data_IF_189202521431
#
_entry.id   IF_189202521431
#
_cell.length_a   1.000
_cell.length_b   1.000
_cell.length_c   1.000
_cell.angle_alpha   90.00
_cell.angle_beta   90.00
_cell.angle_gamma   90.00
#
_symmetry.space_group_name_H-M   'P 1'
#
loop_
_entity.id
_entity.type
_entity.pdbx_description
1 polymer ?
#
# COMPACT_ATOMS: atom_id res chain seq x y z
N UNK A 1 -9.00 2.33 -5.38
CA UNK A 1 -10.61 2.64 -4.59
C UNK A 1 -11.65 1.53 -4.56
N UNK A 2 -11.81 0.75 -5.66
CA UNK A 2 -12.78 -0.69 -4.73
C UNK A 2 -12.35 -1.80 -3.96
N UNK A 3 -11.00 -1.77 -4.08
CA UNK A 3 -11.24 -2.71 -2.92
C UNK A 3 -11.68 -1.55 -1.57
N UNK A 4 -11.20 -0.40 -1.48
CA UNK A 4 -11.31 0.33 -0.16
C UNK A 4 -12.77 0.59 -0.04
N UNK A 5 -13.23 0.37 -1.17
CA UNK A 5 -14.88 1.03 -1.72
C UNK A 5 -15.60 -0.72 -0.60
N UNK A 6 -15.16 -1.64 -0.92
CA UNK A 6 -15.35 -3.06 -0.24
C UNK A 6 -14.90 -3.22 0.88
N UNK A 7 -14.17 -2.97 1.79
CA UNK A 7 -13.26 -2.35 2.95
C UNK A 7 -14.17 -1.20 3.52
N UNK A 8 -15.05 -0.87 2.90
CA UNK A 8 -15.76 0.61 3.55
C UNK A 8 -15.20 1.54 4.11
N UNK A 9 -13.84 1.85 3.29
CA UNK A 9 -13.04 2.91 4.06
C UNK A 9 -12.68 4.24 3.11
N UNK A 10 -13.62 3.96 1.81
CA UNK A 10 -13.25 4.79 0.15
C UNK A 10 -13.43 6.05 0.91
N UNK A 11 -14.49 6.35 1.76
CA UNK A 11 -15.26 8.04 1.52
C UNK A 11 -13.81 8.43 2.97
N UNK A 12 -13.42 7.73 3.92
CA UNK A 12 -12.21 8.11 4.34
C UNK A 12 -10.81 8.68 3.68
N UNK A 13 -10.55 7.72 2.70
CA UNK A 13 -9.24 8.10 1.84
C UNK A 13 -9.39 9.01 0.75
N UNK A 14 -10.98 9.58 0.11
CA UNK A 14 -10.96 10.43 -0.81
C UNK A 14 -10.92 11.96 0.16
N UNK A 15 -11.24 11.58 1.50
CA UNK A 15 -11.26 13.22 2.40
C UNK A 15 -9.58 13.38 2.45
N UNK A 16 -8.64 12.23 2.59
CA UNK A 16 -6.99 13.01 2.22
C UNK A 16 -6.44 13.01 0.86
N UNK A 17 -7.01 12.32 -0.02
CA UNK A 17 -6.54 12.30 -1.27
C UNK A 17 -6.76 13.42 -2.34
N UNK A 18 -6.05 13.87 -3.15
CA UNK A 18 -6.18 14.77 -4.66
C UNK A 18 -7.48 14.39 -5.45
N UNK A 19 -8.54 15.16 -5.65
CA UNK A 19 -9.75 14.37 -6.56
C UNK A 19 -8.74 14.18 -8.03
N UNK A 20 -9.52 13.16 -8.33
CA UNK A 20 -9.37 12.88 -10.35
C UNK A 20 -9.20 14.37 -11.23
N UNK A 21 -10.27 15.00 -10.95
CA UNK A 21 -9.65 16.61 -11.91
C UNK A 21 -9.05 17.08 -11.52
N UNK A 22 -8.10 17.09 -10.35
CA UNK A 22 -7.10 18.17 -10.36
C UNK A 22 -5.68 17.91 -10.72
N UNK A 23 -5.68 16.50 -11.17
CA UNK A 23 -4.03 15.44 -11.20
C UNK A 23 -4.20 15.77 -12.50
N UNK A 24 -4.70 15.95 -13.74
CA UNK A 24 -5.24 15.43 -15.04
C UNK A 24 -3.83 15.74 -15.93
N UNK A 25 -2.80 16.79 -15.83
CA UNK A 25 -1.93 17.41 -16.34
C UNK A 25 -0.37 16.95 -15.87
N UNK A 26 0.45 16.43 -17.24
CA UNK A 26 1.49 15.84 -16.98
C UNK A 26 2.17 16.75 -18.00
N UNK A 27 3.14 17.67 -17.23
CA UNK A 27 3.72 18.98 -18.08
C UNK A 27 5.28 18.79 -18.39
N UNK A 28 6.06 18.72 -19.79
CA UNK A 28 7.29 18.62 -19.75
C UNK A 28 7.57 20.63 -20.02
N UNK A 29 8.62 20.73 -19.28
CA UNK A 29 8.77 22.15 -19.26
C UNK A 29 10.46 21.89 -19.11
N UNK A 30 11.44 23.22 -19.41
CA UNK A 30 12.91 23.69 -19.63
C UNK A 30 13.02 23.71 -18.25
N UNK A 31 12.23 24.19 -17.53
CA UNK A 31 12.14 24.63 -15.77
C UNK A 31 10.47 24.77 -15.40
N UNK A 32 10.18 24.77 -13.93
CA UNK A 32 9.18 25.25 -13.61
C UNK A 32 8.37 26.48 -13.73
N UNK A 33 9.36 27.75 -14.14
CA UNK A 33 8.64 28.67 -14.64
C UNK A 33 9.11 29.17 -16.61
N UNK A 34 9.93 28.23 -16.82
CA UNK A 34 10.35 28.17 -17.92
C UNK A 34 9.08 27.51 -19.15
N UNK A 35 9.60 27.94 -20.55
CA UNK A 35 8.86 27.22 -21.74
C UNK A 35 8.11 26.08 -21.67
N UNK A 36 6.63 26.00 -21.66
CA UNK A 36 6.15 24.35 -21.52
C UNK A 36 6.15 23.89 -22.97
N UNK A 37 7.17 22.78 -23.31
CA UNK A 37 6.81 22.04 -24.57
C UNK A 37 5.92 20.88 -24.57
N UNK A 38 5.43 20.48 -24.04
CA UNK A 38 4.36 19.19 -23.93
C UNK A 38 3.32 19.51 -22.72
N UNK A 39 2.13 19.04 -22.75
CA UNK A 39 1.14 18.91 -21.73
C UNK A 39 0.80 17.53 -21.93
N UNK A 40 0.60 16.58 -21.50
CA UNK A 40 -0.20 15.35 -21.58
C UNK A 40 -1.66 15.23 -21.03
N UNK A 41 -2.65 15.40 -21.61
CA UNK A 41 -3.89 14.81 -20.39
C UNK A 41 -3.54 13.60 -19.87
N UNK A 42 -2.97 13.19 -18.85
CA UNK A 42 -2.63 11.69 -17.95
C UNK A 42 -4.25 11.41 -17.13
N UNK A 43 -4.19 9.93 -17.16
CA UNK A 43 -5.17 9.83 -15.58
C UNK A 43 -5.97 9.47 -16.45
N UNK A 44 -6.41 9.72 -17.69
CA UNK A 44 -7.87 9.54 -18.42
C UNK A 44 -8.84 11.16 -17.98
N UNK A 45 -7.72 12.19 -17.53
CA UNK A 45 -8.70 13.33 -17.48
C UNK A 45 -9.20 14.21 -18.85
N UNK A 46 -8.04 13.51 -20.11
CA UNK A 46 -8.31 14.08 -21.03
C UNK A 46 -9.92 13.42 -22.03
N UNK A 47 -10.74 14.28 -22.72
CA UNK A 47 -12.06 14.22 -23.29
C UNK A 47 -11.71 12.57 -24.10
N UNK A 48 -10.56 12.32 -24.73
CA UNK A 48 -10.49 11.09 -25.67
C UNK A 48 -10.49 9.46 -25.05
N UNK A 49 -10.06 10.23 -23.22
CA UNK A 49 -10.10 8.67 -22.66
C UNK A 49 -10.90 8.98 -21.51
N UNK A 50 -11.42 9.62 -20.80
CA UNK A 50 -12.66 10.20 -19.35
C UNK A 50 -13.65 8.60 -19.66
N UNK A 51 -14.36 8.99 -20.68
CA UNK A 51 -15.19 8.02 -21.32
C UNK A 51 -14.75 6.18 -20.54
N UNK A 52 -13.67 5.77 -20.88
CA UNK A 52 -13.33 4.59 -20.46
C UNK A 52 -13.24 4.35 -19.40
N UNK A 53 -12.32 5.93 -18.54
CA UNK A 53 -12.20 5.37 -16.55
C UNK A 53 -13.23 5.65 -15.97
N UNK A 54 -14.65 6.16 -16.68
CA UNK A 54 -15.51 6.13 -16.07
C UNK A 54 -16.70 5.28 -16.04
N UNK A 55 -16.70 4.40 -17.22
CA UNK A 55 -17.18 3.17 -17.66
C UNK A 55 -16.53 2.06 -16.92
N UNK A 56 -15.30 1.90 -16.72
CA UNK A 56 -14.16 1.28 -16.36
C UNK A 56 -14.52 0.62 -14.84
N UNK A 57 -14.95 1.89 -14.05
CA UNK A 57 -14.99 1.55 -12.72
C UNK A 57 -15.90 2.21 -12.13
N UNK A 58 -16.66 2.07 -10.63
CA UNK A 58 -17.57 2.89 -10.56
C UNK A 58 -16.45 3.61 -9.52
N UNK A 59 -15.55 3.46 -9.62
CA UNK A 59 -14.20 4.78 -8.47
C UNK A 59 -13.31 5.12 -9.75
N UNK A 60 -12.92 6.32 -9.12
CA UNK A 60 -12.23 7.29 -9.76
C UNK A 60 -10.52 6.61 -9.85
N UNK A 61 -9.82 7.51 -10.28
CA UNK A 61 -8.36 7.47 -9.71
C UNK A 61 -7.97 8.49 -8.54
N UNK A 62 -7.34 8.55 -7.60
CA UNK A 62 -7.14 9.16 -6.71
C UNK A 62 -5.37 9.50 -6.35
N UNK A 63 -5.17 10.86 -6.14
CA UNK A 63 -3.98 10.99 -5.60
C UNK A 63 -3.79 10.89 -4.01
N UNK A 64 -3.14 10.00 -3.70
CA UNK A 64 -2.93 9.90 -1.70
C UNK A 64 -1.59 9.33 -1.67
N UNK A 65 -0.55 10.36 -0.90
CA UNK A 65 0.51 9.73 -0.27
C UNK A 65 0.61 8.64 0.80
N UNK A 66 1.64 7.83 0.63
CA UNK A 66 1.39 6.57 1.75
C UNK A 66 1.59 6.88 3.14
N UNK A 67 2.19 7.98 3.57
CA UNK A 67 2.62 8.75 5.00
C UNK A 67 0.86 8.75 5.71
N UNK A 68 -0.31 9.34 4.77
CA UNK A 68 -1.57 9.39 4.49
C UNK A 68 -2.87 8.46 4.39
N UNK A 69 -2.48 7.09 3.76
CA UNK A 69 -3.16 6.03 3.42
C UNK A 69 -2.37 5.25 4.44
N UNK A 70 -1.28 5.16 5.11
CA UNK A 70 -1.55 3.82 6.16
C UNK A 70 -1.54 3.81 7.49
N UNK A 71 -2.01 5.53 8.02
CA UNK A 71 -2.72 5.18 9.12
C UNK A 71 -4.09 5.08 8.77
N UNK A 72 -4.54 5.27 7.70
CA UNK A 72 -6.31 4.79 7.45
C UNK A 72 -6.17 3.41 7.30
N UNK A 73 -5.39 2.48 6.73
CA UNK A 73 -5.09 1.44 6.75
C UNK A 73 -4.98 0.44 8.16
N UNK A 74 -4.00 1.23 8.95
CA UNK A 74 -3.97 0.60 10.61
C UNK A 74 -5.01 0.77 11.11
N UNK A 75 -5.38 1.90 11.50
CA UNK A 75 -6.51 2.29 12.45
C UNK A 75 -7.83 1.45 12.00
N UNK A 76 -8.70 1.07 10.76
CA UNK A 76 -9.56 0.37 10.47
C UNK A 76 -9.46 -0.91 11.15
N UNK A 77 -7.93 -1.83 10.26
CA UNK A 77 -7.79 -2.69 10.96
C UNK A 77 -7.76 -3.03 11.92
N UNK A 78 -6.74 -2.27 12.95
CA UNK A 78 -7.05 -2.35 14.52
C UNK A 78 -8.58 -2.20 14.78
N UNK A 79 -9.22 -1.45 14.36
CA UNK A 79 -10.67 -1.58 15.03
C UNK A 79 -11.61 -2.91 14.43
N UNK A 80 -11.25 -3.59 13.36
CA UNK A 80 -11.61 -4.56 12.97
C UNK A 80 -10.99 -5.73 13.43
N UNK A 81 -10.71 -5.78 14.73
CA UNK A 81 -9.92 -6.88 15.87
C UNK A 81 -8.47 -7.09 14.99
N UNK A 82 -7.49 -6.76 14.44
CA UNK A 82 -6.23 -7.16 14.04
C UNK A 82 -5.34 -6.39 15.24
N UNK A 83 -4.48 -7.61 15.79
CA UNK A 83 -3.12 -6.40 16.20
C UNK A 83 -2.31 -6.55 15.82
N UNK A 84 -1.59 -5.12 16.12
CA UNK A 84 -0.23 -5.10 16.23
C UNK A 84 0.96 -4.70 16.59
N UNK A 85 2.07 -5.18 16.41
CA UNK A 85 3.69 -4.80 16.99
C UNK A 85 4.37 -3.98 16.45
N UNK A 86 4.34 -2.63 16.61
CA UNK A 86 5.20 -1.83 15.95
C UNK A 86 6.89 -2.25 16.64
N UNK A 87 7.79 -1.98 15.80
CA UNK A 87 9.46 -2.24 16.11
C UNK A 87 9.78 -3.55 16.46
N UNK A 88 8.91 -4.44 15.99
CA UNK A 88 9.23 -6.14 15.87
C UNK A 88 9.85 -6.29 14.87
N UNK A 89 10.82 -7.28 14.53
CA UNK A 89 11.55 -7.05 13.28
C UNK A 89 11.54 -9.04 13.20
N UNK A 90 11.45 -9.24 12.14
CA UNK A 90 11.33 -10.79 11.91
C UNK A 90 12.69 -11.56 11.48
N UNK A 91 12.89 -12.28 12.18
CA UNK A 91 14.39 -13.01 12.36
C UNK A 91 14.65 -14.29 11.50
N UNK A 92 13.47 -15.23 11.70
CA UNK A 92 13.68 -16.50 10.89
C UNK A 92 11.88 -17.08 10.93
N UNK A 93 11.83 -18.30 10.34
CA UNK A 93 10.64 -18.88 10.85
C UNK A 93 11.27 -20.69 10.75
N UNK A 94 10.31 -21.61 11.44
CA UNK A 94 10.55 -23.09 11.06
C UNK A 94 8.67 -23.27 10.26
N UNK A 95 8.95 -24.12 9.71
CA UNK A 95 7.38 -25.01 8.97
C UNK A 95 7.52 -26.17 9.32
N UNK A 96 6.32 -26.74 9.97
CA UNK A 96 5.87 -27.88 9.75
C UNK A 96 4.09 -28.29 9.83
N UNK A 97 4.15 -29.24 9.65
CA UNK A 97 2.92 -30.02 9.03
C UNK A 97 1.48 -29.72 9.92
N UNK A 98 1.49 -28.39 10.73
CA UNK A 98 0.02 -27.77 11.09
C UNK A 98 0.24 -26.16 11.40
N UNK A 99 1.54 -25.59 10.97
CA UNK A 99 1.90 -24.20 10.73
C UNK A 99 3.10 -23.69 11.11
N UNK A 100 3.26 -22.21 11.52
CA UNK A 100 4.84 -21.58 11.39
C UNK A 100 4.98 -21.22 12.79
N UNK A 101 6.24 -21.45 12.93
CA UNK A 101 7.07 -20.84 14.29
C UNK A 101 7.84 -19.85 13.63
N UNK A 102 7.26 -18.72 14.13
CA UNK A 102 8.58 -17.28 13.85
C UNK A 102 9.14 -16.82 14.82
N UNK A 103 10.24 -16.43 14.87
CA UNK A 103 11.53 -15.83 15.77
C UNK A 103 10.98 -14.25 15.24
N UNK A 104 10.82 -13.78 16.58
CA UNK A 104 10.85 -12.20 16.15
C UNK A 104 12.40 -11.59 17.80
N UNK A 105 12.23 -10.18 17.15
CA UNK A 105 13.20 -9.44 17.77
C UNK A 105 12.00 -7.72 18.05
N UNK A 106 12.05 -8.02 19.52
CA UNK A 106 11.67 -6.19 19.49
C UNK A 106 12.63 -5.72 19.34
N UNK A 107 12.57 -4.77 19.07
CA UNK A 107 13.94 -3.54 18.46
C UNK A 107 13.84 -2.70 19.58
N UNK A 108 13.20 -1.84 20.49
CA UNK A 108 13.08 -1.22 21.43
C UNK A 108 14.16 -1.96 22.85
N UNK A 109 13.54 -3.49 23.41
CA UNK A 109 14.04 -4.02 24.48
C UNK A 109 15.49 -4.50 24.13
N UNK A 110 15.52 -5.04 22.87
CA UNK A 110 16.61 -6.34 22.50
C UNK A 110 15.47 -7.83 23.04
N UNK A 111 14.71 -7.74 23.49
CA UNK A 111 14.13 -9.05 23.57
C UNK A 111 13.58 -10.18 22.07
N UNK A 112 14.10 -11.10 22.10
CA UNK A 112 13.92 -12.17 21.43
C UNK A 112 12.70 -12.86 21.59
N UNK A 113 11.65 -13.15 20.94
CA UNK A 113 10.13 -14.20 21.27
C UNK A 113 9.94 -14.93 20.23
N UNK A 114 8.95 -16.25 19.75
CA UNK A 114 9.02 -16.97 19.42
C UNK A 114 7.12 -16.87 19.38
N UNK A 115 6.69 -16.84 18.17
CA UNK A 115 5.19 -16.62 17.89
C UNK A 115 4.67 -18.04 17.17
N UNK A 116 3.44 -18.64 17.61
CA UNK A 116 3.19 -19.75 16.19
C UNK A 116 1.96 -19.15 15.66
N UNK A 117 1.83 -19.17 14.42
CA UNK A 117 0.75 -19.17 13.55
C UNK A 117 0.35 -20.08 12.44
N UNK A 118 -0.80 -20.06 12.08
CA UNK A 118 -1.34 -21.11 10.78
C UNK A 118 -0.55 -20.86 9.48
N UNK A 119 -0.20 -19.41 9.75
CA UNK A 119 -0.03 -19.06 7.57
C UNK A 119 1.22 -18.13 8.24
N UNK A 120 2.17 -17.81 7.80
CA UNK A 120 2.75 -16.58 7.50
C UNK A 120 2.77 -15.88 6.26
N UNK A 121 2.47 -14.56 6.06
CA UNK A 121 2.48 -13.91 4.90
C UNK A 121 3.69 -13.00 4.57
N UNK A 122 3.99 -13.10 3.69
CA UNK A 122 5.45 -12.15 3.50
C UNK A 122 5.05 -10.86 2.93
N UNK A 123 5.26 -10.15 3.89
CA UNK A 123 4.71 -8.41 3.47
C UNK A 123 5.78 -7.62 3.73
N UNK A 124 6.78 -7.96 3.44
CA UNK A 124 8.74 -7.08 4.17
C UNK A 124 8.95 -6.44 2.99
N UNK A 125 8.56 -5.98 1.74
CA UNK A 125 9.04 -5.21 0.63
C UNK A 125 10.11 -5.98 -0.06
N UNK A 126 10.57 -5.26 -0.82
CA UNK A 126 11.59 -5.28 -2.08
C UNK A 126 12.93 -6.44 -2.10
N UNK A 127 13.05 -6.35 -0.54
CA UNK A 127 14.32 -7.51 0.12
C UNK A 127 13.66 -8.22 0.64
N UNK A 128 12.53 -9.00 0.68
CA UNK A 128 11.92 -9.66 1.51
C UNK A 128 12.97 -10.93 2.28
N UNK A 129 12.96 -10.84 3.43
CA UNK A 129 13.60 -11.60 4.28
C UNK A 129 13.03 -13.37 4.01
N UNK A 130 11.51 -13.00 4.43
CA UNK A 130 10.57 -13.82 4.09
C UNK A 130 10.94 -15.07 3.14
N UNK A 131 10.88 -13.92 1.82
CA UNK A 131 11.68 -14.62 0.38
C UNK A 131 12.79 -15.42 0.19
N UNK A 132 13.96 -14.95 0.76
CA UNK A 132 14.97 -15.07 1.21
C UNK A 132 15.48 -16.71 1.93
N UNK A 133 14.58 -16.95 3.04
CA UNK A 133 14.49 -18.20 3.99
C UNK A 133 13.87 -19.11 3.30
N UNK A 134 12.39 -18.91 2.28
CA UNK A 134 11.72 -19.53 1.32
C UNK A 134 13.03 -20.52 0.19
N UNK A 135 14.27 -19.84 0.48
CA UNK A 135 14.99 -19.76 -1.23
C UNK A 135 14.08 -19.85 -2.44
N UNK A 136 13.14 -18.52 -2.63
CA UNK A 136 12.57 -18.57 -3.73
C UNK A 136 13.34 -17.22 -4.61
N UNK A 137 13.28 -17.82 -5.94
CA UNK A 137 13.46 -16.94 -6.97
C UNK A 137 13.07 -15.81 -7.61
N UNK A 138 12.77 -14.64 -7.22
CA UNK A 138 11.96 -13.77 -7.67
C UNK A 138 12.44 -12.38 -8.45
#
# INVERSE_FOLDING_TARGET
>A
MEVYRDLEIEEEVLRHATAWDQMGDSLFATSLAGEELIRLRSWGTGDARHGDYVQGSPCNVVDIIQPEMEPILFKNAAQRGATFSTNTEYLSHEQDESGVTVQLQDRITGREYSMRAKYLVGADGARSKVVEELGLQI
#
